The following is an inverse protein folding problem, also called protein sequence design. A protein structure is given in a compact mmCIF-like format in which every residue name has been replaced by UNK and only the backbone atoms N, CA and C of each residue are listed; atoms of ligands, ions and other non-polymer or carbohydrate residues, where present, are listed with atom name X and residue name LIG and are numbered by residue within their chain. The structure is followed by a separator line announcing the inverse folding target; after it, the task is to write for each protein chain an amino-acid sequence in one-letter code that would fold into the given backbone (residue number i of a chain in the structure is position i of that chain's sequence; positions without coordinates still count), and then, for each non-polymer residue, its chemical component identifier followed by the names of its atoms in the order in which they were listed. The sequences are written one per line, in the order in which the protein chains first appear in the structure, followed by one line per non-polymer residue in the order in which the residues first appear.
data_IF_303505532729
#
_entry.id   IF_303505532729
#
_cell.length_a   1.000
_cell.length_b   1.000
_cell.length_c   1.000
_cell.angle_alpha   90.00
_cell.angle_beta   90.00
_cell.angle_gamma   90.00
#
_symmetry.space_group_name_H-M   'P 1'
#
loop_
_entity.id
_entity.type
_entity.pdbx_description
1 polymer ?
#
# COMPACT_ATOMS: atom_id res chain seq x y z
N UNK A 1 12.11 13.84 8.27
CA UNK A 1 12.75 13.27 7.31
C UNK A 1 11.75 12.81 6.10
N UNK A 2 11.22 13.36 4.78
CA UNK A 2 10.27 12.32 4.23
C UNK A 2 10.35 11.19 3.61
N UNK A 3 9.79 10.52 4.25
CA UNK A 3 9.33 8.74 3.26
C UNK A 3 9.90 8.77 1.93
N UNK A 4 10.61 7.76 1.97
CA UNK A 4 10.98 7.74 0.27
C UNK A 4 10.97 5.94 0.04
N UNK A 5 10.00 5.55 -0.85
CA UNK A 5 10.07 4.01 -1.77
C UNK A 5 11.16 4.06 -3.07
N UNK A 6 11.38 2.80 -2.74
CA UNK A 6 11.95 2.32 -4.40
C UNK A 6 10.16 2.02 -4.87
N UNK A 7 10.75 0.79 -5.95
CA UNK A 7 9.74 1.09 -6.75
C UNK A 7 9.36 -0.52 -6.62
N UNK A 8 10.40 -1.39 -5.76
CA UNK A 8 9.65 -2.52 -5.08
C UNK A 8 8.90 -2.41 -3.81
N UNK A 9 9.62 -0.88 -2.93
CA UNK A 9 9.04 -0.84 -1.80
C UNK A 9 7.95 -0.34 -1.93
N UNK A 10 7.32 0.70 -2.55
CA UNK A 10 6.13 0.39 -2.84
C UNK A 10 5.00 -0.35 -3.50
N UNK A 11 5.36 -1.33 -4.19
CA UNK A 11 4.98 -2.73 -4.83
C UNK A 11 4.38 -3.35 -3.36
N UNK A 12 5.06 -3.74 -2.58
CA UNK A 12 5.13 -4.35 -1.15
C UNK A 12 4.15 -3.26 -0.32
N UNK A 13 4.47 -2.33 -0.16
CA UNK A 13 3.59 -1.63 0.66
C UNK A 13 1.96 -1.56 0.13
N UNK A 14 1.90 -1.51 -1.16
CA UNK A 14 0.58 -1.60 -1.94
C UNK A 14 0.15 -2.73 -1.45
N UNK A 15 1.00 -3.80 -1.58
CA UNK A 15 -0.07 -5.13 -1.74
C UNK A 15 -0.56 -5.47 -0.29
N UNK A 16 0.60 -4.80 1.13
CA UNK A 16 -0.09 -5.11 2.31
C UNK A 16 -1.09 -4.38 2.30
N UNK A 17 -1.41 -2.96 1.88
CA UNK A 17 -2.36 -2.24 1.93
C UNK A 17 -3.94 -2.78 1.28
N UNK A 18 -3.32 -3.11 0.00
CA UNK A 18 -4.35 -3.75 -0.99
C UNK A 18 -5.06 -5.25 -0.11
N UNK A 19 -4.36 -6.30 0.11
CA UNK A 19 -4.78 -7.16 0.84
C UNK A 19 -5.06 -7.25 2.37
N UNK A 20 -5.24 -6.09 3.36
CA UNK A 20 -5.70 -5.61 4.48
C UNK A 20 -7.50 -5.17 4.00
N UNK A 21 -7.18 -4.21 3.21
CA UNK A 21 -8.68 -4.10 2.66
C UNK A 21 -9.46 -5.37 2.36
N UNK A 22 -8.90 -5.85 0.92
CA UNK A 22 -9.51 -6.41 0.09
C UNK A 22 -9.86 -8.20 0.86
N UNK A 23 -8.73 -8.79 1.72
CA UNK A 23 -8.62 -10.00 1.53
C UNK A 23 -8.20 -9.94 3.48
N UNK A 24 -8.90 -9.49 4.26
CA UNK A 24 -8.64 -9.17 5.75
C UNK A 24 -8.37 -10.89 6.51
N UNK A 25 -9.04 -11.38 6.11
CA UNK A 25 -8.92 -12.83 6.71
C UNK A 25 -7.25 -13.66 6.38
N UNK A 26 -7.22 -13.19 5.34
CA UNK A 26 -5.65 -13.62 5.28
C UNK A 26 -4.08 -12.39 5.43
N UNK A 27 -4.50 -11.70 5.70
CA UNK A 27 -3.74 -10.39 6.41
C UNK A 27 -3.17 -10.80 8.04
N UNK A 28 -2.38 -10.64 8.17
CA UNK A 28 -0.69 -10.32 7.86
C UNK A 28 -0.26 -11.57 6.87
N UNK A 29 0.85 -11.16 6.01
CA UNK A 29 1.05 -11.87 4.86
C UNK A 29 2.61 -12.26 5.30
N UNK A 30 2.34 -13.83 4.59
CA UNK A 30 3.79 -14.60 4.89
C UNK A 30 4.24 -13.79 3.89
N UNK A 31 5.98 -13.93 4.07
CA UNK A 31 6.41 -13.97 2.41
C UNK A 31 6.55 -14.54 1.30
N UNK A 32 5.59 -15.70 1.24
CA UNK A 32 5.26 -16.53 0.13
C UNK A 32 3.81 -15.45 -0.12
N UNK A 33 3.40 -15.68 0.42
CA UNK A 33 1.80 -14.54 -0.10
C UNK A 33 2.44 -13.45 -0.31
N UNK A 34 3.00 -12.70 0.26
CA UNK A 34 3.82 -11.30 -0.06
C UNK A 34 4.20 -10.89 -1.82
N UNK A 35 5.21 -12.29 -1.82
CA UNK A 35 5.33 -12.62 -3.08
C UNK A 35 4.41 -12.85 -3.83
N UNK A 36 3.44 -13.75 -3.87
CA UNK A 36 2.19 -13.55 -4.52
C UNK A 36 1.45 -12.83 -5.30
N UNK A 37 1.25 -11.96 -4.24
CA UNK A 37 0.56 -10.59 -4.36
C UNK A 37 1.29 -9.65 -4.93
N UNK A 38 2.98 -9.35 -5.15
CA UNK A 38 3.46 -8.66 -5.67
C UNK A 38 3.46 -9.08 -7.19
N UNK A 39 3.72 -10.13 -7.25
CA UNK A 39 3.75 -10.71 -9.08
C UNK A 39 2.34 -11.12 -9.38
N UNK A 40 1.12 -10.48 -9.10
CA UNK A 40 -0.37 -10.63 -9.21
C UNK A 40 -0.30 -10.06 -10.48
N UNK A 41 -0.95 -10.28 -11.73
CA UNK A 41 -1.46 -9.79 -13.04
C UNK A 41 -2.71 -8.70 -13.11
N UNK A 42 -3.24 -9.28 -12.19
CA UNK A 42 -4.35 -8.28 -12.16
C UNK A 42 -4.09 -6.93 -10.92
N UNK A 43 -4.52 -5.12 -11.75
CA UNK A 43 -4.39 -4.31 -10.65
C UNK A 43 -3.37 -4.07 -10.48
N UNK A 44 -2.00 -4.29 -11.04
CA UNK A 44 -0.56 -3.98 -11.15
C UNK A 44 -0.29 -3.19 -12.40
N UNK A 45 0.73 -2.24 -12.46
CA UNK A 45 1.17 -2.13 -13.38
C UNK A 45 2.68 -1.27 -12.88
N UNK A 46 3.97 -1.68 -13.51
CA UNK A 46 4.04 -3.36 -14.04
C UNK A 46 3.69 -4.80 -13.71
N UNK A 47 3.14 -5.10 -14.06
CA UNK A 47 3.21 -6.88 -13.92
C UNK A 47 4.72 -7.17 -13.75
N UNK A 48 4.84 -7.92 -12.38
CA UNK A 48 6.31 -7.94 -11.98
C UNK A 48 6.47 -9.74 -11.68
N UNK A 49 7.37 -10.37 -11.91
CA UNK A 49 7.83 -11.85 -11.51
C UNK A 49 9.16 -11.71 -10.77
N UNK A 50 8.88 -11.61 -9.64
CA UNK A 50 9.83 -11.60 -8.55
C UNK A 50 10.13 -12.67 -7.63
N UNK A 51 11.32 -13.22 -7.14
CA UNK A 51 11.58 -14.07 -6.38
C UNK A 51 11.51 -13.70 -4.92
N UNK A 52 11.47 -14.85 -3.65
CA UNK A 52 11.29 -14.48 -2.47
C UNK A 52 12.67 -13.77 -1.97
N UNK A 53 14.12 -13.84 -2.63
CA UNK A 53 15.12 -13.50 -2.69
C UNK A 53 14.86 -12.30 -2.88
N UNK A 54 14.34 -11.76 -3.80
CA UNK A 54 14.33 -10.53 -4.29
C UNK A 54 13.29 -9.44 -3.41
N UNK A 55 12.29 -9.97 -3.06
CA UNK A 55 11.42 -9.33 -1.66
C UNK A 55 11.62 -8.88 -0.19
N UNK A 56 12.58 -10.00 0.12
CA UNK A 56 13.05 -10.25 1.36
C UNK A 56 13.67 -9.08 1.80
N UNK A 57 14.86 -8.51 1.24
CA UNK A 57 15.57 -7.44 1.03
C UNK A 57 14.81 -6.27 1.48
N UNK A 58 13.69 -5.88 0.57
CA UNK A 58 12.97 -5.07 0.15
C UNK A 58 12.18 -4.70 1.46
N UNK A 59 11.53 -5.99 1.94
CA UNK A 59 10.91 -6.43 3.56
C UNK A 59 11.59 -5.92 4.64
N UNK A 60 12.97 -6.17 4.39
CA UNK A 60 13.73 -5.76 5.67
C UNK A 60 14.08 -4.65 5.53
N UNK A 61 14.33 -3.79 4.77
CA UNK A 61 14.49 -2.13 4.51
C UNK A 61 13.67 -1.52 4.98
N UNK A 62 12.40 -2.15 4.70
CA UNK A 62 10.69 -1.76 5.17
C UNK A 62 10.60 -1.74 7.12
N UNK A 63 11.38 -2.86 7.39
CA UNK A 63 11.18 -2.78 8.46
C UNK A 63 11.70 -1.89 9.27
N UNK A 64 13.47 -1.72 8.91
CA UNK A 64 13.79 -0.54 9.24
C UNK A 64 13.50 0.74 9.31
N UNK A 65 12.68 1.22 8.19
CA UNK A 65 12.08 2.43 7.83
C UNK A 65 10.99 2.34 8.86
N UNK A 66 10.33 1.29 9.53
CA UNK A 66 9.33 1.70 9.99
C UNK A 66 7.60 1.68 9.81
N UNK A 67 7.76 1.19 8.38
CA UNK A 67 6.28 1.09 7.51
C UNK A 67 6.00 -0.28 7.46
N UNK A 68 6.47 -1.36 7.74
CA UNK A 68 6.32 -2.59 7.83
C UNK A 68 6.47 -3.31 9.21
N UNK A 69 5.70 -4.09 9.90
CA UNK A 69 6.14 -4.80 11.25
C UNK A 69 6.36 -6.28 10.78
N UNK A 70 7.29 -7.43 11.40
CA UNK A 70 7.03 -8.54 11.14
C UNK A 70 6.13 -9.40 12.56
N UNK A 71 5.46 -10.12 12.44
CA UNK A 71 4.70 -10.81 13.18
C UNK A 71 5.44 -11.78 13.64
N UNK A 72 6.10 -12.67 14.36
CA UNK A 72 6.25 -14.50 14.67
C UNK A 72 5.59 -14.07 16.30
N UNK A 73 5.19 -15.41 16.45
CA UNK A 73 4.55 -15.70 17.57
C UNK A 73 3.58 -16.68 17.71
N UNK A 74 2.90 -17.12 19.00
CA UNK A 74 2.53 -18.13 19.32
C UNK A 74 1.54 -18.63 17.97
N UNK A 75 2.14 -20.08 18.22
CA UNK A 75 0.70 -20.77 16.73
C UNK A 75 1.69 -20.79 14.97
N UNK A 76 1.92 -19.38 15.22
CA UNK A 76 3.08 -19.54 13.28
C UNK A 76 4.25 -19.82 13.70
N UNK A 77 4.84 -20.91 12.82
CA UNK A 77 5.94 -20.79 12.68
C UNK A 77 6.57 -20.27 11.25
N UNK A 78 5.82 -18.98 10.82
CA UNK A 78 6.02 -18.32 9.56
C UNK A 78 5.91 -16.91 9.75
N UNK A 79 7.02 -16.06 9.96
CA UNK A 79 6.80 -14.81 9.90
C UNK A 79 5.76 -14.33 9.38
N UNK A 80 5.06 -13.18 9.07
CA UNK A 80 4.00 -12.50 8.91
C UNK A 80 4.12 -10.94 9.30
N UNK A 81 3.55 -9.98 8.34
CA UNK A 81 3.83 -9.15 7.61
C UNK A 81 2.89 -8.24 7.75
N UNK A 82 3.10 -6.70 8.29
CA UNK A 82 1.52 -5.85 8.47
C UNK A 82 2.63 -4.87 7.88
N UNK A 83 1.52 -4.25 7.78
CA UNK A 83 1.99 -2.75 7.26
C UNK A 83 1.83 -1.44 8.41
N UNK A 84 2.42 -0.59 8.73
CA UNK A 84 2.74 0.73 9.90
C UNK A 84 2.26 1.93 8.89
N UNK A 85 2.41 1.96 7.52
CA UNK A 85 2.35 3.28 6.80
C UNK A 85 1.45 3.88 7.24
N UNK A 86 0.28 3.58 7.26
CA UNK A 86 -1.42 4.41 7.64
C UNK A 86 -1.99 3.64 8.75
N UNK A 87 -2.58 4.89 9.25
CA UNK A 87 -4.33 3.96 9.85
C UNK A 87 -4.02 2.62 10.82
N UNK A 88 -2.83 3.03 11.77
CA UNK A 88 -2.68 2.12 12.69
C UNK A 88 -2.95 2.73 13.98
N UNK A 89 -3.01 1.51 15.14
CA UNK A 89 -3.60 1.99 16.23
C UNK A 89 -2.92 2.97 17.03
N UNK A 90 -1.54 2.64 16.90
CA UNK A 90 -0.36 3.73 17.75
C UNK A 90 0.03 4.87 16.51
N UNK A 91 -0.63 4.73 15.39
CA UNK A 91 0.56 5.83 14.39
C UNK A 91 -0.72 7.16 13.89
N UNK A 92 0.32 8.03 13.74
CA UNK A 92 0.01 9.85 13.71
C UNK A 92 -0.72 8.99 12.56
N UNK A 93 -0.56 8.70 11.51
CA UNK A 93 -0.94 9.36 9.86
C UNK A 93 -2.56 8.70 9.88
N UNK A 94 -3.75 8.90 9.50
CA UNK A 94 -4.92 8.50 9.45
C UNK A 94 -5.07 9.05 7.83
N UNK A 95 -5.95 8.12 7.30
CA UNK A 95 -6.57 8.23 5.99
C UNK A 95 -7.88 8.15 5.59
N UNK A 96 -8.67 8.62 5.42
CA UNK A 96 -10.17 8.10 4.97
C UNK A 96 -9.84 6.98 4.28
N UNK A 97 -11.18 5.92 4.12
CA UNK A 97 -10.86 4.79 3.33
C UNK A 97 -10.84 5.08 1.45
N UNK A 98 -11.17 6.66 1.26
CA UNK A 98 -11.27 6.76 -0.07
C UNK A 98 -9.94 6.82 -0.37
N UNK A 99 -9.39 7.95 0.92
CA UNK A 99 -8.17 8.31 0.55
C UNK A 99 -6.58 6.70 0.66
N UNK A 100 -7.01 6.00 1.34
CA UNK A 100 -6.41 4.66 1.61
C UNK A 100 -6.55 4.42 0.11
N UNK A 101 -7.43 3.81 -0.37
CA UNK A 101 -7.72 3.25 -1.85
C UNK A 101 -6.76 4.12 -2.60
N UNK A 102 -7.09 5.24 -2.64
CA UNK A 102 -6.36 6.23 -4.10
C UNK A 102 -4.12 5.96 -3.77
N UNK A 103 -4.43 6.18 -2.31
CA UNK A 103 -2.99 5.74 -2.30
C UNK A 103 -2.35 3.86 -2.85
N UNK A 104 -3.34 3.35 -1.83
CA UNK A 104 -3.02 1.88 -2.80
C UNK A 104 -2.66 1.41 -4.15
N UNK A 105 -3.76 2.21 -4.58
CA UNK A 105 -3.81 2.35 -6.76
C UNK A 105 -2.78 2.81 -6.63
N UNK A 106 -2.59 4.31 -6.22
CA UNK A 106 -1.16 4.78 -7.12
C UNK A 106 0.55 4.13 -6.82
N UNK A 107 0.47 3.62 -5.61
CA UNK A 107 1.70 2.77 -5.24
C UNK A 107 1.70 1.40 -6.24
N UNK A 108 0.58 0.43 -6.37
CA UNK A 108 0.14 -0.52 -6.73
C UNK A 108 0.44 -0.31 -9.05
N UNK A 109 -0.05 0.82 -9.46
CA UNK A 109 -0.18 1.37 -10.41
C UNK A 109 0.92 2.57 -11.36
N UNK A 110 1.05 3.23 -9.94
CA UNK A 110 1.80 4.40 -10.57
C UNK A 110 0.80 5.50 -10.70
N UNK A 111 1.78 6.77 -11.35
CA UNK A 111 0.82 7.46 -12.12
C UNK A 111 -0.51 7.85 -12.78
N UNK A 112 -2.09 8.48 -12.34
CA UNK A 112 -2.76 7.78 -13.30
C UNK A 112 -3.83 9.06 -13.08
N UNK A 113 -4.39 9.53 -13.92
CA UNK A 113 -5.49 10.49 -14.14
C UNK A 113 -6.60 10.33 -12.67
N UNK A 114 -7.19 11.78 -12.25
CA UNK A 114 -8.12 11.14 -11.27
C UNK A 114 -9.65 10.35 -11.94
N UNK A 115 -9.81 10.34 -13.22
CA UNK A 115 -11.10 9.55 -13.35
C UNK A 115 -10.52 8.03 -13.13
N UNK A 116 -9.46 7.71 -13.90
CA UNK A 116 -8.72 6.50 -13.50
C UNK A 116 -8.79 5.98 -12.48
N UNK A 117 -7.80 7.32 -11.04
CA UNK A 117 -8.48 6.38 -10.05
C UNK A 117 -9.33 6.24 -8.98
N UNK A 118 -10.06 7.41 -9.95
CA UNK A 118 -11.83 6.88 -9.04
C UNK A 118 -12.53 5.44 -10.01
N UNK A 119 -11.99 5.19 -10.74
CA UNK A 119 -12.54 3.48 -11.24
C UNK A 119 -11.54 2.95 -10.88
N UNK A 120 -10.26 2.78 -10.59
CA UNK A 120 -9.28 1.56 -9.51
C UNK A 120 -10.00 1.83 -8.30
N UNK A 121 -9.92 2.36 -8.10
CA UNK A 121 -9.84 2.94 -6.16
C UNK A 121 -11.77 2.09 -5.84
N UNK A 122 -12.68 2.60 -6.30
CA UNK A 122 -13.80 2.12 -6.36
C UNK A 122 -13.92 0.59 -5.69
N UNK A 123 -12.68 -0.31 -6.14
CA UNK A 123 -12.71 -1.98 -6.01
C UNK A 123 -12.49 -1.36 -4.63
N UNK A 124 -11.97 -0.95 -3.55
CA UNK A 124 -11.06 -0.84 -2.46
C UNK A 124 -11.93 -0.24 -1.68
N UNK A 125 -12.50 0.51 -1.65
CA UNK A 125 -13.34 1.75 -1.06
C UNK A 125 -14.73 2.96 -1.66
N UNK A 126 -15.84 2.93 -1.39
CA UNK A 126 -16.86 3.43 -1.86
C UNK A 126 -16.50 5.33 -2.31
N UNK A 127 -16.19 5.20 -3.53
CA UNK A 127 -15.77 6.42 -3.82
C UNK A 127 -16.91 7.20 -4.97
N UNK A 128 -17.76 8.24 -4.40
CA UNK A 128 -18.77 8.76 -4.95
C UNK A 128 -18.78 9.66 -6.40
N UNK A 129 -17.86 10.36 -6.43
CA UNK A 129 -18.13 10.69 -7.51
C UNK A 129 -16.20 11.37 -7.58
N UNK A 130 -15.85 12.05 -8.98
CA UNK A 130 -14.86 12.69 -9.54
C UNK A 130 -14.28 13.61 -8.18
N UNK A 131 -15.26 14.34 -7.63
CA UNK A 131 -14.84 15.16 -6.33
C UNK A 131 -14.63 15.08 -5.34
N UNK A 132 -15.10 13.80 -5.11
CA UNK A 132 -14.74 13.29 -3.88
C UNK A 132 -12.62 12.95 -4.25
N UNK A 133 -12.97 12.46 -5.20
CA UNK A 133 -11.28 12.08 -5.87
C UNK A 133 -10.49 13.25 -5.58
N UNK A 134 -11.00 14.16 -6.32
CA UNK A 134 -10.26 15.89 -6.00
C UNK A 134 -9.85 15.89 -4.97
N UNK A 135 -11.18 16.04 -3.86
CA UNK A 135 -11.06 17.17 -2.42
C UNK A 135 -9.35 15.64 -2.00
N UNK A 136 -9.91 14.15 -1.90
CA UNK A 136 -8.66 13.49 -1.47
C UNK A 136 -7.32 13.50 -2.05
N UNK A 137 -7.54 14.06 -2.97
CA UNK A 137 -5.89 14.31 -3.56
C UNK A 137 -4.82 15.69 -2.86
N UNK A 138 -6.20 16.28 -3.15
CA UNK A 138 -6.11 17.86 -2.55
C UNK A 138 -5.50 17.86 -0.64
N UNK A 139 -6.38 17.04 -0.35
CA UNK A 139 -5.50 16.96 1.25
C UNK A 139 -4.26 16.11 1.26
N UNK A 140 -4.46 14.84 0.52
CA UNK A 140 -2.64 14.39 0.31
C UNK A 140 -2.02 14.81 0.00
N UNK A 141 -1.83 16.07 -1.14
CA UNK A 141 -1.02 17.15 -1.58
C UNK A 141 -0.18 17.65 -0.26
N UNK A 142 -1.48 18.70 -0.01
CA UNK A 142 -0.88 19.42 1.28
C UNK A 142 -0.96 19.24 2.66
N UNK A 143 -0.99 18.12 3.12
CA UNK A 143 -0.75 17.41 4.56
C UNK A 143 0.95 18.45 4.80
N UNK A 144 0.40 18.53 6.51
CA UNK A 144 2.20 18.85 6.97
C UNK A 144 2.91 17.84 6.98
N UNK A 145 2.27 16.40 7.35
CA UNK A 145 3.43 15.22 6.93
C UNK A 145 3.76 14.53 5.79
N UNK A 146 3.29 15.30 4.61
CA UNK A 146 3.53 15.21 3.12
C UNK A 146 3.95 15.55 2.23
N UNK A 147 4.59 16.16 1.38
CA UNK A 147 3.03 15.83 0.39
C UNK A 147 3.13 13.96 0.24
N UNK A 148 1.83 13.36 0.14
CA UNK A 148 1.82 12.30 -0.07
C UNK A 148 1.67 12.03 -1.79
N UNK A 149 0.83 12.63 -2.48
CA UNK A 149 1.12 12.72 -3.92
C UNK A 149 1.50 14.01 -4.44
N UNK A 150 1.83 14.16 -5.63
CA UNK A 150 2.08 15.21 -6.30
C UNK A 150 1.42 15.28 -7.79
N UNK A 151 1.39 16.34 -8.23
CA UNK A 151 0.55 16.48 -9.60
C UNK A 151 1.52 16.97 -10.64
N UNK A 152 1.89 15.63 -11.90
CA UNK A 152 2.84 15.63 -12.92
C UNK A 152 2.19 16.54 -14.24
#
# INVERSE_FOLDING_TARGET
MPLELSALEARVVGCLLEKQIATPDQYPLSLNALVNACNQKSNRDPVMNLQEREVQPVVDALIRKQVVLEKSGFGSRVPKYHQLFCNTQFGSLKFSPAQTAIVCELLLRGPQPPGELRTHAARLATVNGLDEVETALEDLETRPEGPFVVKL
#
